data_IF_441216330328
#
_entry.id   IF_441216330328
#
_cell.length_a   1.000
_cell.length_b   1.000
_cell.length_c   1.000
_cell.angle_alpha   90.00
_cell.angle_beta   90.00
_cell.angle_gamma   90.00
#
_symmetry.space_group_name_H-M   'P 1'
#
loop_
_entity.id
_entity.type
_entity.pdbx_description
1 polymer ?
#
# COMPACT_ATOMS: atom_id res chain seq x y z
N UNK A 1 -17.86 -22.26 -12.36
CA UNK A 1 -17.76 -23.11 -12.09
C UNK A 1 -15.90 -23.23 -11.47
N UNK A 2 -15.28 -23.06 -10.89
CA UNK A 2 -13.85 -22.71 -10.24
C UNK A 2 -14.21 -22.62 -8.48
N UNK A 3 -14.80 -23.29 -8.04
CA UNK A 3 -14.79 -23.12 -6.44
C UNK A 3 -14.62 -24.87 -6.26
N UNK A 4 -13.29 -24.83 -5.15
CA UNK A 4 -13.52 -26.38 -4.69
C UNK A 4 -12.21 -26.86 -4.42
N UNK A 5 -10.77 -25.99 -5.14
CA UNK A 5 -9.47 -26.78 -5.43
C UNK A 5 -8.44 -25.87 -3.66
N UNK A 6 -8.97 -24.99 -3.23
CA UNK A 6 -8.39 -24.46 -2.56
C UNK A 6 -8.16 -23.95 -0.76
N UNK A 7 -9.08 -25.18 -0.37
CA UNK A 7 -9.05 -25.70 1.00
C UNK A 7 -7.83 -25.69 1.87
N UNK A 8 -7.06 -26.82 1.78
CA UNK A 8 -5.71 -26.73 2.24
C UNK A 8 -4.67 -25.69 2.20
N UNK A 9 -4.01 -25.53 1.11
CA UNK A 9 -3.64 -24.11 1.01
C UNK A 9 -3.68 -22.65 1.84
N UNK A 10 -4.72 -22.52 2.22
CA UNK A 10 -5.74 -21.18 2.77
C UNK A 10 -5.41 -21.51 4.34
N UNK A 11 -5.68 -22.44 4.90
CA UNK A 11 -5.70 -22.46 6.15
C UNK A 11 -4.19 -23.00 6.71
N UNK A 12 -2.99 -23.42 5.98
CA UNK A 12 -1.69 -22.83 6.58
C UNK A 12 -1.03 -21.86 6.14
N UNK A 13 -1.62 -20.85 4.86
CA UNK A 13 -1.25 -19.65 4.96
C UNK A 13 -1.73 -18.51 5.70
N UNK A 14 -2.51 -18.60 6.31
CA UNK A 14 -3.81 -18.27 7.61
C UNK A 14 -3.19 -18.13 9.10
N UNK A 15 -2.67 -19.58 9.20
CA UNK A 15 -1.97 -20.15 10.34
C UNK A 15 -1.07 -19.11 10.65
N UNK A 16 0.06 -19.04 9.42
CA UNK A 16 1.36 -18.34 9.62
C UNK A 16 1.11 -17.07 9.43
N UNK A 17 0.17 -16.24 9.28
CA UNK A 17 0.34 -14.65 9.17
C UNK A 17 -0.15 -14.40 10.37
N UNK A 18 -1.18 -15.30 11.07
CA UNK A 18 -1.69 -15.26 12.42
C UNK A 18 -0.40 -15.12 13.00
N UNK A 19 0.76 -15.95 13.36
CA UNK A 19 1.63 -16.29 14.04
C UNK A 19 2.63 -15.29 13.70
N UNK A 20 3.00 -14.98 12.36
CA UNK A 20 3.49 -13.54 11.93
C UNK A 20 3.14 -12.58 12.84
N UNK A 21 1.89 -12.00 12.90
CA UNK A 21 1.07 -10.95 13.36
C UNK A 21 1.61 -11.17 14.80
N UNK A 22 1.32 -12.26 15.90
CA UNK A 22 1.87 -12.57 17.29
C UNK A 22 2.92 -12.20 17.10
N UNK A 23 4.10 -12.33 16.65
CA UNK A 23 5.44 -12.44 17.19
C UNK A 23 5.77 -11.11 16.96
N UNK A 24 5.40 -9.70 15.65
CA UNK A 24 5.45 -8.73 15.53
C UNK A 24 4.64 -7.82 16.78
N UNK A 25 3.53 -7.68 16.83
CA UNK A 25 3.16 -7.34 17.97
C UNK A 25 3.44 -7.76 18.90
N UNK A 26 4.01 -8.87 19.95
CA UNK A 26 5.12 -8.75 20.71
C UNK A 26 6.47 -7.91 20.76
N UNK A 27 6.91 -8.27 19.97
CA UNK A 27 8.05 -7.22 19.53
C UNK A 27 8.08 -6.02 19.51
N UNK A 28 7.00 -5.31 18.94
CA UNK A 28 6.33 -3.72 18.91
C UNK A 28 5.93 -3.08 20.75
N UNK A 29 5.31 -4.18 21.27
CA UNK A 29 5.34 -3.93 22.68
C UNK A 29 6.66 -4.11 23.78
N UNK A 30 7.85 -5.23 23.26
CA UNK A 30 9.02 -4.76 23.88
C UNK A 30 10.01 -3.94 23.15
N UNK A 31 9.92 -3.04 22.05
CA UNK A 31 10.60 -1.76 21.80
C UNK A 31 10.27 -0.96 21.95
N UNK A 32 8.90 -0.62 22.25
CA UNK A 32 8.00 0.77 23.06
C UNK A 32 8.41 0.76 24.21
N UNK A 33 8.21 -0.67 25.46
CA UNK A 33 8.87 -0.71 26.56
C UNK A 33 10.35 -0.68 26.88
N UNK A 34 10.56 -1.21 25.90
CA UNK A 34 12.43 -0.70 25.89
C UNK A 34 13.28 0.23 25.21
N UNK A 35 11.98 1.27 24.35
CA UNK A 35 12.43 2.78 24.17
C UNK A 35 12.19 3.23 24.89
N UNK A 36 11.48 3.15 25.73
CA UNK A 36 10.74 4.12 27.33
C UNK A 36 11.78 4.11 28.26
N UNK A 37 12.15 2.36 28.57
CA UNK A 37 12.96 2.38 29.71
C UNK A 37 14.57 2.84 29.26
N UNK A 38 15.17 2.64 27.97
CA UNK A 38 16.17 2.83 27.57
C UNK A 38 16.19 4.49 27.05
N UNK A 39 15.42 4.99 27.43
CA UNK A 39 15.32 6.58 26.54
C UNK A 39 15.90 6.63 24.90
N UNK A 40 15.71 5.39 24.48
CA UNK A 40 16.15 5.58 23.13
C UNK A 40 14.88 5.86 22.38
N UNK A 41 15.67 6.72 20.93
CA UNK A 41 14.58 7.33 20.15
C UNK A 41 14.55 5.92 19.06
N UNK A 42 15.46 5.12 18.76
CA UNK A 42 15.68 4.21 17.49
C UNK A 42 14.68 2.99 17.70
N UNK A 43 14.77 2.96 19.23
CA UNK A 43 14.00 1.77 19.72
C UNK A 43 12.43 2.06 19.34
N UNK A 44 11.70 3.48 20.14
CA UNK A 44 10.80 3.71 19.69
C UNK A 44 10.44 4.64 18.12
N UNK A 45 11.42 4.78 17.51
CA UNK A 45 11.03 4.83 15.45
C UNK A 45 11.00 3.25 15.21
N UNK A 46 11.44 2.25 15.57
CA UNK A 46 11.12 1.10 15.15
C UNK A 46 9.60 0.55 15.34
N UNK A 47 9.93 0.68 16.56
CA UNK A 47 8.11 0.72 17.22
C UNK A 47 7.11 1.25 16.30
N UNK A 48 7.34 2.22 16.76
CA UNK A 48 6.47 3.35 15.38
C UNK A 48 5.65 3.06 14.42
N UNK A 49 7.15 2.32 13.66
CA UNK A 49 7.12 1.71 12.04
C UNK A 49 6.32 0.40 12.24
N UNK A 50 6.14 -0.49 13.22
CA UNK A 50 5.93 -1.29 13.40
C UNK A 50 4.39 -1.42 13.78
N UNK A 51 3.71 -0.21 14.53
CA UNK A 51 2.27 -0.09 15.03
C UNK A 51 1.97 0.45 13.90
N UNK A 52 2.32 1.24 13.23
CA UNK A 52 1.48 1.94 12.00
C UNK A 52 1.79 0.20 10.77
N UNK A 53 2.12 -0.73 10.90
CA UNK A 53 2.30 -1.93 9.73
C UNK A 53 1.01 -2.85 10.70
N UNK A 54 0.92 -3.13 11.95
CA UNK A 54 -0.24 -3.74 12.83
C UNK A 54 -1.56 -3.06 12.30
N UNK A 55 -1.37 -1.70 12.14
CA UNK A 55 -2.83 -0.99 12.04
C UNK A 55 -3.20 -1.27 11.01
N UNK A 56 -1.89 -0.86 9.90
CA UNK A 56 -2.56 -1.10 8.54
C UNK A 56 -3.20 -2.50 8.20
N UNK A 57 -2.27 -3.51 8.62
CA UNK A 57 -2.83 -4.89 8.58
C UNK A 57 -4.23 -4.94 9.10
N UNK A 58 -4.69 -4.60 10.49
CA UNK A 58 -6.03 -4.74 11.08
C UNK A 58 -6.92 -3.58 10.25
N UNK A 59 -6.34 -2.80 9.37
CA UNK A 59 -7.73 -1.89 8.57
C UNK A 59 -7.88 -3.03 7.05
N UNK A 60 -6.42 -3.28 6.55
CA UNK A 60 -7.17 -4.35 5.40
C UNK A 60 -7.74 -5.58 5.94
N UNK A 61 -7.19 -6.31 6.90
CA UNK A 61 -8.39 -6.95 7.60
C UNK A 61 -10.00 -6.66 7.89
N UNK A 62 -10.01 -5.71 8.42
CA UNK A 62 -11.38 -4.87 8.35
C UNK A 62 -12.04 -4.76 6.89
N UNK A 63 -10.81 -4.08 6.28
CA UNK A 63 -11.45 -3.22 4.87
C UNK A 63 -12.28 -4.65 4.18
N UNK A 64 -10.73 -5.69 4.24
CA UNK A 64 -11.59 -6.91 3.06
C UNK A 64 -12.80 -7.84 3.78
N UNK A 65 -12.86 -7.96 5.41
CA UNK A 65 -14.42 -8.13 5.60
C UNK A 65 -15.42 -7.36 5.53
N UNK A 66 -15.43 -6.34 4.68
CA UNK A 66 -16.40 -5.34 4.72
C UNK A 66 -16.49 -5.12 3.13
N UNK A 67 -15.23 -5.55 2.06
CA UNK A 67 -15.74 -5.66 1.06
C UNK A 67 -16.26 -7.04 0.25
N UNK A 68 -16.39 -8.01 1.58
CA UNK A 68 -16.63 -9.10 0.73
C UNK A 68 -18.66 -8.93 1.09
N UNK A 69 -18.77 -7.62 1.93
CA UNK A 69 -20.36 -7.36 1.91
C UNK A 69 -20.70 -7.30 0.45
N UNK A 70 -21.70 -7.13 -0.51
CA UNK A 70 -22.25 -6.89 -1.31
C UNK A 70 -22.33 -5.64 -1.38
N UNK A 71 -22.62 -4.93 -2.39
CA UNK A 71 -22.78 -3.19 -2.61
C UNK A 71 -24.65 -2.82 -1.97
N UNK A 72 -24.12 -2.02 -1.53
CA UNK A 72 -25.84 -1.62 -0.89
C UNK A 72 -26.65 -0.59 -1.63
N UNK A 73 -27.32 -0.01 -1.13
CA UNK A 73 -28.33 1.00 -1.95
C UNK A 73 -27.66 2.14 -2.06
N UNK A 74 -26.91 2.35 -1.34
CA UNK A 74 -26.50 3.74 -0.86
C UNK A 74 -24.70 3.75 -1.54
N UNK A 75 -24.00 2.48 -1.24
CA UNK A 75 -22.81 1.92 -2.11
C UNK A 75 -22.54 1.19 -3.35
N UNK A 76 -23.33 2.18 -4.09
CA UNK A 76 -23.63 0.90 -5.58
C UNK A 76 -22.23 -0.07 -5.98
N UNK A 77 -20.78 0.74 -5.59
CA UNK A 77 -19.70 0.27 -5.99
C UNK A 77 -19.12 -0.89 -4.94
N UNK A 78 -20.07 -0.74 -3.82
CA UNK A 78 -19.48 -1.46 -2.36
C UNK A 78 -18.79 -0.63 -1.18
N UNK A 79 -17.61 -1.44 -1.13
CA UNK A 79 -16.98 -1.02 0.19
C UNK A 79 -15.34 -0.34 -0.11
N UNK A 80 -14.79 -1.00 -1.62
CA UNK A 80 -13.34 -0.91 -1.86
C UNK A 80 -12.73 0.30 -1.34
N UNK A 81 -12.83 1.75 -1.41
CA UNK A 81 -12.64 2.92 -0.84
C UNK A 81 -12.27 2.73 0.25
N UNK A 82 -12.74 2.02 1.44
CA UNK A 82 -12.25 2.08 2.88
C UNK A 82 -11.52 1.23 2.64
N UNK A 83 -10.72 0.44 1.88
CA UNK A 83 -9.00 0.15 1.99
C UNK A 83 -7.96 1.56 1.87
N UNK A 84 -8.60 1.85 0.70
CA UNK A 84 -7.31 3.37 0.40
C UNK A 84 -7.95 4.58 1.67
N UNK A 85 -8.93 4.64 2.16
CA UNK A 85 -8.98 5.45 3.46
C UNK A 85 -7.98 4.99 4.71
N UNK A 86 -7.89 3.90 4.76
CA UNK A 86 -7.36 2.94 5.80
C UNK A 86 -5.69 3.15 5.49
N UNK A 87 -5.05 3.13 4.19
CA UNK A 87 -3.66 3.32 3.77
C UNK A 87 -3.68 4.67 3.79
N UNK A 88 -4.43 5.58 3.56
CA UNK A 88 -4.48 6.77 3.76
C UNK A 88 -4.05 7.58 5.38
N UNK A 89 -5.29 7.01 6.17
CA UNK A 89 -4.82 7.42 7.62
C UNK A 89 -3.47 7.08 7.98
N UNK A 90 -3.45 5.50 7.41
CA UNK A 90 -1.94 5.22 7.82
C UNK A 90 -0.52 5.71 7.62
N UNK A 91 -0.84 5.86 6.34
CA UNK A 91 0.50 7.00 5.74
C UNK A 91 0.08 8.70 6.41
N UNK A 92 -0.64 8.70 6.99
CA UNK A 92 -0.24 10.48 7.41
C UNK A 92 -0.09 9.89 9.20
N UNK A 93 -0.73 9.01 10.19
CA UNK A 93 0.11 8.23 11.07
C UNK A 93 1.99 7.87 11.47
N UNK A 94 2.53 7.54 10.33
CA UNK A 94 3.87 7.52 9.58
C UNK A 94 4.36 8.73 9.83
N UNK A 95 3.45 9.75 8.80
CA UNK A 95 4.28 10.86 8.74
C UNK A 95 4.53 11.51 10.18
N UNK A 96 3.36 11.71 11.45
CA UNK A 96 3.47 12.63 12.46
C UNK A 96 4.15 11.55 13.56
N UNK A 97 4.22 10.19 13.54
CA UNK A 97 5.26 9.44 14.47
C UNK A 97 6.96 10.22 13.53
N UNK A 98 6.93 9.33 12.54
CA UNK A 98 8.34 10.47 12.00
C UNK A 98 8.72 11.67 12.23
N UNK A 99 8.19 12.51 12.26
CA UNK A 99 7.75 13.93 12.58
C UNK A 99 8.06 14.19 14.21
N UNK A 100 7.43 13.42 14.93
CA UNK A 100 7.94 13.62 16.58
C UNK A 100 9.22 12.99 16.66
N UNK A 101 9.48 12.03 15.85
CA UNK A 101 11.24 11.44 16.50
C UNK A 101 11.95 12.46 15.75
N UNK A 102 11.83 13.19 15.04
CA UNK A 102 12.63 14.23 14.49
C UNK A 102 12.65 15.03 15.42
N UNK A 103 11.67 15.89 15.72
CA UNK A 103 11.45 16.78 16.82
C UNK A 103 12.55 16.62 17.88
N UNK A 104 11.95 15.43 18.12
CA UNK A 104 12.91 14.68 19.92
C UNK A 104 13.91 14.55 19.48
N UNK A 105 14.57 14.23 18.48
CA UNK A 105 16.15 14.25 18.08
C UNK A 105 16.54 15.19 18.10
N UNK A 106 15.94 16.26 17.71
CA UNK A 106 16.68 17.85 17.60
C UNK A 106 16.86 17.80 18.56
N UNK A 107 15.79 18.41 19.88
CA UNK A 107 16.14 18.59 21.22
C UNK A 107 16.87 17.89 21.63
N UNK A 108 17.76 16.31 21.39
CA UNK A 108 18.43 15.80 22.05
C UNK A 108 19.78 15.98 21.55
N UNK A 109 19.99 16.91 20.65
CA UNK A 109 20.85 17.30 20.21
C UNK A 109 21.33 18.42 20.49
N UNK A 110 20.78 19.05 21.38
CA UNK A 110 20.93 20.26 22.32
C UNK A 110 20.89 19.78 23.57
N UNK A 111 19.75 19.27 24.31
CA UNK A 111 19.54 18.75 25.34
C UNK A 111 19.99 17.09 25.27
N UNK A 112 21.53 16.56 25.70
CA UNK A 112 21.69 14.74 25.69
C UNK A 112 21.21 14.17 26.78
N UNK A 113 20.32 13.18 26.47
CA UNK A 113 19.92 12.55 27.11
C UNK A 113 20.76 10.97 27.28
N UNK A 114 20.65 10.27 28.56
CA UNK A 114 21.26 9.46 28.87
C UNK A 114 20.73 7.99 27.98
N UNK A 115 21.33 7.41 27.33
CA UNK A 115 20.40 6.17 27.03
C UNK A 115 21.06 5.36 27.45
N UNK A 116 20.25 4.18 27.73
CA UNK A 116 21.12 3.14 28.88
C UNK A 116 20.66 1.84 27.98
N UNK A 117 22.55 1.55 26.87
CA UNK A 117 22.68 0.97 25.84
C UNK A 117 22.07 -0.66 26.29
N UNK A 118 22.66 -0.77 27.42
CA UNK A 118 22.40 -2.36 27.59
C UNK A 118 21.18 -2.91 27.40
N UNK A 119 19.63 -2.16 27.88
CA UNK A 119 18.54 -2.37 27.62
C UNK A 119 18.25 -2.08 26.67
N UNK A 120 18.70 -1.43 25.29
CA UNK A 120 18.78 -0.64 24.13
C UNK A 120 19.44 -1.89 23.47
N UNK A 121 20.44 -2.73 23.33
CA UNK A 121 21.36 -3.62 22.90
C UNK A 121 20.16 -4.66 23.03
N UNK A 122 19.62 -5.22 24.06
CA UNK A 122 19.21 -6.95 24.39
C UNK A 122 18.04 -6.64 23.49
N UNK A 123 16.86 -5.50 24.03
CA UNK A 123 15.45 -5.46 22.79
C UNK A 123 15.91 -5.19 21.39
N UNK A 124 17.16 -4.03 20.81
CA UNK A 124 17.64 -4.72 19.26
C UNK A 124 17.66 -5.81 18.85
N UNK A 125 18.54 -6.47 19.66
CA UNK A 125 18.90 -8.31 19.44
C UNK A 125 17.59 -9.17 19.18
N UNK A 126 16.43 -8.61 20.61
CA UNK A 126 15.51 -9.66 20.01
C UNK A 126 14.46 -9.21 19.07
N UNK A 127 14.98 -8.25 18.95
CA UNK A 127 14.02 -7.48 17.78
C UNK A 127 14.17 -7.82 16.14
N UNK A 128 15.45 -7.59 16.25
CA UNK A 128 16.38 -8.58 15.09
C UNK A 128 15.74 -9.73 15.08
N UNK A 129 16.25 -10.56 16.00
CA UNK A 129 15.87 -12.13 16.00
C UNK A 129 14.41 -12.43 15.50
N UNK A 130 13.49 -11.64 16.05
CA UNK A 130 12.37 -11.60 15.64
C UNK A 130 11.71 -11.64 14.03
N UNK A 131 12.53 -10.75 13.65
CA UNK A 131 12.27 -10.24 12.07
C UNK A 131 12.75 -11.46 11.28
N UNK A 132 13.77 -11.56 11.81
CA UNK A 132 14.59 -12.32 11.19
C UNK A 132 13.78 -14.34 11.24
N UNK A 133 13.13 -14.62 12.06
CA UNK A 133 12.33 -15.85 12.03
C UNK A 133 11.08 -15.02 11.43
N UNK A 134 10.47 -14.37 11.22
CA UNK A 134 9.52 -13.65 10.40
C UNK A 134 9.44 -13.60 8.85
N UNK A 135 10.69 -13.04 9.01
CA UNK A 135 11.40 -13.36 7.74
C UNK A 135 11.40 -14.91 6.79
N UNK A 136 11.74 -15.85 7.78
CA UNK A 136 12.46 -17.45 7.50
C UNK A 136 10.86 -17.81 7.29
N UNK A 137 9.70 -17.87 7.93
CA UNK A 137 8.06 -17.99 8.27
C UNK A 137 7.81 -17.61 7.13
N UNK A 138 7.98 -16.32 6.44
CA UNK A 138 6.95 -16.35 5.14
C UNK A 138 7.74 -16.61 3.89
N UNK A 139 9.43 -16.96 3.84
CA UNK A 139 10.20 -17.05 3.06
C UNK A 139 9.94 -18.43 2.35
N UNK A 140 9.76 -19.18 3.42
CA UNK A 140 9.94 -21.01 3.26
C UNK A 140 9.13 -21.30 2.40
N UNK A 141 8.25 -21.27 1.40
CA UNK A 141 7.58 -22.00 1.11
C UNK A 141 6.55 -21.25 0.10
N UNK A 142 6.95 -20.05 -0.88
CA UNK A 142 6.24 -19.11 -2.03
C UNK A 142 7.23 -19.37 -2.72
N UNK A 143 7.76 -20.09 -3.82
CA UNK A 143 7.90 -19.46 -5.39
C UNK A 143 6.94 -18.59 -5.81
N UNK A 144 6.85 -17.49 -6.36
CA UNK A 144 6.56 -16.54 -7.72
C UNK A 144 5.28 -15.88 -6.97
N UNK A 145 5.19 -15.30 -5.95
CA UNK A 145 3.54 -14.45 -5.58
C UNK A 145 4.29 -13.38 -5.20
N UNK A 146 3.38 -11.77 -5.76
CA UNK A 146 3.94 -10.61 -5.75
C UNK A 146 3.93 -9.83 -4.04
N UNK A 147 3.42 -10.70 -3.41
CA UNK A 147 2.76 -10.10 -2.06
C UNK A 147 3.94 -10.11 -1.60
N UNK A 148 4.87 -11.49 -1.77
CA UNK A 148 6.00 -11.75 -0.88
C UNK A 148 7.16 -11.04 -1.07
N UNK A 149 7.27 -10.51 -2.17
CA UNK A 149 8.20 -8.99 -2.58
C UNK A 149 7.78 -7.95 -1.46
N UNK A 150 6.26 -7.70 -1.45
CA UNK A 150 5.86 -6.56 -0.57
C UNK A 150 6.43 -6.91 0.74
N UNK A 151 6.16 -7.82 1.86
CA UNK A 151 6.29 -8.61 2.96
C UNK A 151 7.81 -8.59 3.31
N UNK A 152 8.68 -9.20 1.87
CA UNK A 152 9.98 -8.89 2.12
C UNK A 152 10.84 -7.40 2.29
N UNK A 153 10.20 -6.84 1.50
CA UNK A 153 11.11 -5.34 1.82
C UNK A 153 10.24 -4.58 3.02
N UNK A 154 9.41 -5.30 3.68
CA UNK A 154 8.52 -4.46 4.90
C UNK A 154 9.44 -4.97 5.76
N UNK A 155 10.14 -6.37 5.76
CA UNK A 155 10.97 -7.37 6.91
C UNK A 155 12.54 -6.55 6.81
N UNK A 156 12.71 -6.08 5.56
CA UNK A 156 14.40 -5.51 5.68
C UNK A 156 14.27 -4.03 6.35
N UNK A 157 12.93 -2.78 5.98
CA UNK A 157 12.70 -1.79 6.98
C UNK A 157 12.67 -2.34 8.77
N UNK A 158 12.29 -3.37 9.24
CA UNK A 158 12.27 -3.77 10.49
C UNK A 158 13.90 -4.22 10.99
N UNK A 159 14.43 -5.00 9.79
CA UNK A 159 15.63 -5.07 10.05
C UNK A 159 16.53 -4.16 10.15
N UNK A 160 16.37 -3.01 9.29
CA UNK A 160 17.56 -1.42 9.23
C UNK A 160 17.07 -0.79 10.53
N UNK A 161 16.01 -1.14 10.73
CA UNK A 161 15.43 -0.56 12.54
C UNK A 161 16.24 -0.79 13.49
N UNK A 162 16.37 -2.25 13.74
CA UNK A 162 16.62 -3.17 14.73
C UNK A 162 18.48 -2.88 14.71
N UNK A 163 19.18 -3.16 12.91
CA UNK A 163 20.51 -2.80 13.34
C UNK A 163 20.97 -1.19 12.91
N UNK A 164 20.59 -0.26 13.23
CA UNK A 164 20.33 0.87 13.51
C UNK A 164 20.50 1.43 14.83
N UNK A 165 19.62 0.60 15.96
CA UNK A 165 19.55 0.50 17.13
C UNK A 165 20.89 0.14 17.96
N UNK A 166 21.04 -1.31 17.11
CA UNK A 166 22.17 -2.42 17.92
C UNK A 166 23.27 -1.31 17.36
N UNK A 167 23.87 -0.97 16.83
CA UNK A 167 24.61 0.21 15.77
C UNK A 167 24.93 1.01 17.13
N UNK A 168 23.83 1.67 17.31
CA UNK A 168 23.56 2.49 18.25
C UNK A 168 24.48 2.54 19.97
N UNK A 169 23.61 1.69 20.28
CA UNK A 169 23.92 0.63 21.29
C UNK A 169 25.30 0.36 21.86
N UNK A 170 25.98 -0.26 20.76
CA UNK A 170 27.49 -0.47 20.59
C UNK A 170 28.56 0.75 20.63
N UNK A 171 28.22 1.47 19.88
CA UNK A 171 28.69 2.80 19.55
C UNK A 171 28.61 3.70 21.25
N UNK A 172 27.73 3.68 21.73
CA UNK A 172 27.48 4.10 22.96
C UNK A 172 27.74 3.29 24.55
N UNK A 173 28.16 2.24 24.31
CA UNK A 173 28.86 1.02 24.94
C UNK A 173 30.03 1.44 24.97
N UNK A 174 30.88 1.70 23.83
CA UNK A 174 32.42 1.46 23.95
C UNK A 174 33.04 3.04 23.68
N UNK A 175 31.72 4.34 23.96
CA UNK A 175 32.11 5.64 23.54
C UNK A 175 31.31 6.87 24.38
N UNK A 176 30.14 6.14 25.04
CA UNK A 176 29.54 7.05 25.79
C UNK A 176 28.88 8.11 25.00
N UNK A 177 29.03 8.14 23.75
CA UNK A 177 28.76 9.33 22.96
C UNK A 177 27.33 9.11 22.75
N UNK A 178 26.21 9.65 23.74
CA UNK A 178 24.94 9.49 22.88
C UNK A 178 24.10 9.75 22.35
N UNK A 179 24.54 10.89 21.43
CA UNK A 179 24.23 11.70 20.19
C UNK A 179 23.93 10.88 19.53
N UNK A 180 24.51 9.10 19.16
CA UNK A 180 24.32 8.73 18.12
C UNK A 180 23.06 8.00 17.91
N UNK A 181 22.00 7.97 18.86
CA UNK A 181 20.79 7.42 19.27
C UNK A 181 19.96 8.68 18.36
N UNK A 182 20.46 9.77 18.73
CA UNK A 182 18.99 10.90 18.03
C UNK A 182 20.46 11.04 16.45
N UNK A 183 20.64 10.92 15.95
CA UNK A 183 21.72 10.46 14.23
C UNK A 183 20.76 9.36 13.87
N UNK A 184 20.88 7.95 14.21
CA UNK A 184 20.02 6.71 13.87
C UNK A 184 18.80 7.32 13.86
N UNK A 185 18.50 7.84 14.94
CA UNK A 185 16.91 7.70 15.04
C UNK A 185 16.53 8.63 13.82
N UNK A 186 17.07 10.02 13.28
CA UNK A 186 16.74 10.46 12.19
C UNK A 186 16.89 9.66 11.30
N UNK A 187 17.75 9.29 10.59
CA UNK A 187 17.77 8.33 9.47
C UNK A 187 17.23 7.56 9.26
N UNK A 188 16.66 6.35 10.45
CA UNK A 188 15.72 5.70 10.65
C UNK A 188 14.19 6.54 9.91
N UNK A 189 13.76 7.96 10.38
CA UNK A 189 12.68 8.32 10.52
C UNK A 189 12.62 8.98 8.65
N UNK A 190 13.82 9.40 8.32
CA UNK A 190 13.63 9.80 7.28
C UNK A 190 13.06 8.80 5.79
N UNK A 191 13.42 7.34 6.38
CA UNK A 191 13.48 6.16 5.67
C UNK A 191 11.87 6.19 5.54
N UNK A 192 11.32 6.18 7.15
CA UNK A 192 9.71 5.66 7.47
C UNK A 192 8.79 7.15 6.54
N UNK A 193 9.55 8.38 6.77
CA UNK A 193 8.86 9.46 6.17
C UNK A 193 8.54 9.02 4.01
N UNK A 194 9.71 8.69 3.61
CA UNK A 194 9.47 8.31 2.30
C UNK A 194 8.82 7.52 2.15
N UNK A 195 8.66 6.40 3.15
CA UNK A 195 8.00 5.10 2.87
C UNK A 195 6.28 6.06 2.97
N UNK A 196 6.19 6.55 3.96
CA UNK A 196 4.64 7.33 4.52
C UNK A 196 4.22 8.17 3.27
N UNK A 197 5.10 9.14 2.36
CA UNK A 197 5.13 9.98 1.66
C UNK A 197 4.55 9.05 -0.17
N UNK A 198 4.68 7.78 0.08
CA UNK A 198 4.40 6.89 -1.36
C UNK A 198 3.16 6.72 -0.65
N UNK A 199 3.22 6.07 0.63
CA UNK A 199 1.60 5.64 0.56
C UNK A 199 0.27 6.91 0.36
N UNK A 200 0.77 7.77 0.93
CA UNK A 200 0.06 9.06 1.27
C UNK A 200 -0.45 9.44 -0.59
N UNK A 201 0.55 9.73 -1.22
CA UNK A 201 0.81 10.15 -2.06
C UNK A 201 -0.43 9.11 -3.28
N UNK A 202 -0.03 8.36 -2.87
CA UNK A 202 -0.86 6.79 -3.78
C UNK A 202 -1.90 7.05 -3.84
N UNK A 203 -2.70 6.87 -2.54
CA UNK A 203 -3.68 6.76 -1.65
C UNK A 203 -4.86 8.02 -1.97
N UNK A 204 -4.26 9.38 -1.76
CA UNK A 204 -4.43 10.91 -2.50
C UNK A 204 -5.16 10.73 -3.69
N UNK A 205 -4.00 10.55 -4.99
CA UNK A 205 -4.33 9.91 -6.19
C UNK A 205 -5.62 8.95 -6.30
N UNK A 206 -5.66 8.01 -5.61
CA UNK A 206 -6.73 6.97 -6.08
C UNK A 206 -8.28 8.02 -5.66
N UNK A 207 -8.27 8.49 -4.19
CA UNK A 207 -9.15 9.65 -3.45
C UNK A 207 -9.79 10.26 -4.21
N UNK A 208 -8.92 11.23 -4.93
CA UNK A 208 -9.42 12.16 -6.22
C UNK A 208 -9.47 11.17 -7.29
N UNK A 209 -9.86 10.38 -8.05
CA UNK A 209 -10.18 9.54 -9.00
C UNK A 209 -9.22 9.83 -10.56
N UNK A 210 -7.80 9.72 -9.88
CA UNK A 210 -7.45 9.46 -10.04
C UNK A 210 -6.70 8.51 -11.41
N UNK A 211 -6.21 8.56 -12.53
CA UNK A 211 -5.84 7.36 -13.72
C UNK A 211 -5.13 6.62 -13.33
N UNK A 212 -5.07 5.36 -13.40
CA UNK A 212 -4.68 4.29 -12.61
C UNK A 212 -3.38 4.23 -13.28
N UNK A 213 -2.23 3.93 -12.74
CA UNK A 213 -0.88 3.49 -12.65
C UNK A 213 -0.67 2.72 -14.00
N UNK A 214 -0.04 3.13 -15.20
CA UNK A 214 0.27 2.26 -16.33
C UNK A 214 -0.60 2.16 -16.80
N UNK A 215 -2.01 2.96 -17.06
CA UNK A 215 -2.72 3.55 -18.04
C UNK A 215 -2.69 4.22 -18.64
N UNK A 216 -2.50 4.24 -19.99
CA UNK A 216 -2.75 5.95 -20.97
C UNK A 216 -3.59 5.82 -21.59
N UNK A 217 -4.71 6.59 -21.60
CA UNK A 217 -6.14 7.16 -22.55
C UNK A 217 -5.95 7.47 -23.90
N UNK A 218 -4.48 7.28 -24.37
CA UNK A 218 -4.03 7.63 -25.61
C UNK A 218 -3.51 5.77 -26.45
N UNK A 219 -3.06 5.11 -25.50
CA UNK A 219 -2.93 3.60 -25.38
C UNK A 219 -4.17 3.20 -25.69
N UNK A 220 -4.97 3.22 -24.91
CA UNK A 220 -6.61 2.49 -25.35
C UNK A 220 -7.52 3.42 -26.66
N UNK A 221 -7.52 4.08 -26.55
CA UNK A 221 -7.93 4.89 -28.26
C UNK A 221 -6.83 4.22 -29.53
N UNK A 222 -5.99 4.27 -29.23
CA UNK A 222 -4.74 3.93 -30.36
C UNK A 222 -5.13 2.51 -30.64
N UNK A 223 -5.24 1.71 -29.18
CA UNK A 223 -5.43 -0.12 -29.32
C UNK A 223 -6.90 -0.47 -29.77
N UNK A 224 -7.91 0.46 -29.44
CA UNK A 224 -9.35 0.44 -30.07
C UNK A 224 -9.07 0.49 -31.16
N UNK A 225 -9.22 1.78 -31.86
CA UNK A 225 -9.16 2.02 -33.26
C UNK A 225 -8.44 1.09 -34.18
N UNK A 226 -6.99 0.88 -33.72
CA UNK A 226 -6.36 -0.14 -34.44
C UNK A 226 -6.38 -1.62 -34.57
N UNK A 227 -7.87 -2.22 -33.64
CA UNK A 227 -7.78 -3.30 -33.55
C UNK A 227 -9.16 -3.64 -34.26
N UNK A 228 -10.14 -2.36 -34.35
CA UNK A 228 -12.21 -2.10 -34.73
C UNK A 228 -11.83 -1.18 -35.70
N UNK A 229 -11.53 -1.58 -37.03
CA UNK A 229 -12.21 -1.07 -38.03
C UNK A 229 -13.65 -0.26 -38.47
N UNK A 230 -14.35 -0.97 -37.73
CA UNK A 230 -15.89 -0.09 -37.40
C UNK A 230 -15.14 1.63 -36.20
N UNK A 231 -14.83 1.55 -35.24
CA UNK A 231 -14.51 2.30 -34.58
C UNK A 231 -13.62 3.53 -35.74
N UNK A 232 -14.59 4.55 -35.99
CA UNK A 232 -13.76 5.83 -35.82
C UNK A 232 -12.95 6.72 -34.87
N UNK A 233 -13.60 6.70 -33.88
CA UNK A 233 -13.07 7.31 -32.92
C UNK A 233 -13.09 6.77 -31.61
N UNK A 234 -12.27 7.09 -30.48
CA UNK A 234 -12.98 7.08 -29.11
C UNK A 234 -12.11 8.63 -28.78
N UNK A 235 -13.16 9.10 -27.98
CA UNK A 235 -12.97 9.95 -27.34
C UNK A 235 -13.89 10.39 -25.59
N UNK A 236 -13.72 11.44 -24.71
CA UNK A 236 -14.51 11.51 -23.47
C UNK A 236 -13.60 10.29 -22.81
N UNK A 237 -12.87 10.10 -22.74
CA UNK A 237 -11.90 8.40 -21.93
C UNK A 237 -12.04 9.33 -20.05
N UNK A 238 -12.64 8.87 -19.32
CA UNK A 238 -12.53 8.78 -18.36
C UNK A 238 -12.12 7.49 -17.35
N UNK A 239 -11.02 7.27 -16.68
CA UNK A 239 -10.54 6.40 -15.81
C UNK A 239 -10.05 6.57 -14.68
N UNK A 240 -10.55 5.50 -13.81
CA UNK A 240 -10.30 5.77 -12.28
C UNK A 240 -9.76 4.65 -11.51
N UNK A 241 -9.30 4.72 -10.49
CA UNK A 241 -9.26 3.51 -9.67
C UNK A 241 -10.25 3.59 -8.66
N UNK A 242 -10.90 2.21 -8.21
CA UNK A 242 -11.44 2.03 -7.06
C UNK A 242 -11.01 1.88 -5.59
N UNK A 243 -9.97 0.95 -6.04
CA UNK A 243 -8.56 0.15 -5.57
C UNK A 243 -7.65 -0.51 -6.36
N UNK A 244 -6.39 -0.67 -6.06
CA UNK A 244 -5.13 -0.94 -6.77
C UNK A 244 -5.11 -1.85 -7.86
N UNK A 245 -6.48 -2.56 -7.78
CA UNK A 245 -7.05 -3.97 -8.61
C UNK A 245 -8.19 -3.49 -9.07
N UNK A 246 -8.63 -2.56 -9.23
CA UNK A 246 -10.47 -2.24 -9.23
C UNK A 246 -10.39 -1.44 -10.38
N UNK A 247 -10.46 -0.83 -11.37
CA UNK A 247 -10.13 -0.18 -12.33
C UNK A 247 -11.46 0.16 -12.81
N UNK A 248 -12.19 1.32 -13.24
CA UNK A 248 -13.22 1.75 -14.05
C UNK A 248 -12.89 2.49 -15.15
N UNK A 249 -13.51 2.34 -16.21
CA UNK A 249 -13.83 3.12 -17.85
C UNK A 249 -15.20 3.71 -18.06
N UNK A 250 -15.16 5.02 -18.32
CA UNK A 250 -15.75 5.81 -19.20
C UNK A 250 -15.58 6.00 -19.76
N UNK A 251 -16.09 6.23 -21.57
CA UNK A 251 -15.64 6.52 -22.49
C UNK A 251 -16.79 6.62 -23.61
N UNK A 252 -16.63 7.33 -24.81
CA UNK A 252 -17.46 7.52 -25.96
C UNK A 252 -16.38 7.07 -26.98
N UNK A 253 -17.41 5.98 -27.82
CA UNK A 253 -16.98 5.55 -29.27
C UNK A 253 -17.86 5.45 -30.30
N UNK A 254 -17.26 6.03 -31.47
CA UNK A 254 -17.80 6.56 -32.95
C UNK A 254 -17.69 5.34 -33.85
N UNK A 255 -18.48 4.63 -34.06
CA UNK A 255 -18.62 3.57 -34.81
C UNK A 255 -19.61 4.18 -36.65
N UNK A 256 -19.70 3.39 -37.45
CA UNK A 256 -20.53 3.44 -38.73
C UNK A 256 -21.39 3.22 -38.38
N UNK A 257 -22.29 3.72 -39.52
CA UNK A 257 -23.55 3.89 -39.30
C UNK A 257 -24.10 3.00 -39.55
N UNK A 258 -23.69 2.09 -40.53
CA UNK A 258 -24.16 0.48 -40.51
C UNK A 258 -23.63 -0.74 -39.63
N UNK A 259 -23.11 -0.46 -38.51
CA UNK A 259 -22.59 -1.47 -37.51
C UNK A 259 -23.66 -2.03 -36.55
N UNK A 260 -23.44 -3.01 -36.36
CA UNK A 260 -24.27 -3.57 -34.97
C UNK A 260 -23.62 -3.43 -34.02
N UNK A 261 -24.32 -2.06 -32.89
CA UNK A 261 -23.26 -1.75 -31.71
C UNK A 261 -23.28 -2.71 -31.01
N UNK A 262 -24.23 -3.63 -30.65
CA UNK A 262 -23.97 -4.99 -29.58
C UNK A 262 -22.56 -5.29 -29.98
N UNK A 263 -22.07 -5.75 -31.33
CA UNK A 263 -20.97 -6.52 -31.64
C UNK A 263 -19.83 -5.39 -31.01
N UNK A 264 -19.56 -4.58 -31.55
CA UNK A 264 -18.37 -3.54 -31.83
C UNK A 264 -18.27 -3.17 -30.09
N UNK A 265 -19.80 -2.92 -29.23
CA UNK A 265 -19.19 -2.63 -27.67
C UNK A 265 -18.65 -4.22 -27.00
N UNK A 266 -19.21 -5.40 -27.27
CA UNK A 266 -18.44 -6.49 -26.92
C UNK A 266 -17.10 -6.51 -27.08
N UNK A 267 -16.36 -6.23 -28.12
CA UNK A 267 -15.15 -6.30 -28.68
C UNK A 267 -14.37 -5.29 -28.27
N UNK A 268 -14.93 -3.90 -28.04
CA UNK A 268 -14.35 -3.26 -27.37
C UNK A 268 -14.16 -3.10 -25.34
N UNK A 269 -15.61 -4.06 -25.20
CA UNK A 269 -15.04 -4.43 -23.35
C UNK A 269 -14.18 -5.72 -23.04
N UNK A 270 -14.28 -6.20 -23.87
CA UNK A 270 -12.73 -7.65 -24.37
C UNK A 270 -11.43 -6.54 -24.77
N UNK A 271 -10.92 -5.76 -25.05
CA UNK A 271 -10.09 -5.16 -25.07
C UNK A 271 -9.63 -4.82 -23.98
N UNK A 272 -10.54 -3.93 -23.61
CA UNK A 272 -10.26 -3.49 -22.06
C UNK A 272 -10.33 -4.35 -21.17
N UNK A 273 -10.81 -5.49 -20.66
CA UNK A 273 -10.56 -6.61 -19.80
C UNK A 273 -9.45 -7.49 -19.90
N UNK A 274 -9.27 -7.80 -21.58
CA UNK A 274 -8.09 -8.78 -22.00
C UNK A 274 -6.64 -7.82 -21.59
N UNK A 275 -6.58 -6.79 -22.36
CA UNK A 275 -5.20 -5.79 -22.45
C UNK A 275 -5.11 -4.87 -21.53
N UNK A 276 -6.18 -4.45 -20.33
CA UNK A 276 -5.92 -3.20 -19.61
C UNK A 276 -6.13 -3.82 -18.34
N UNK A 277 -7.26 -4.87 -17.97
CA UNK A 277 -7.37 -5.37 -17.05
C UNK A 277 -8.86 -4.64 -16.28
N UNK A 278 -9.42 -4.17 -17.18
CA UNK A 278 -10.60 -2.96 -17.01
C UNK A 278 -11.86 -3.94 -16.98
N UNK A 279 -12.48 -4.73 -15.51
CA UNK A 279 -13.63 -5.59 -15.51
C UNK A 279 -14.51 -4.64 -16.00
N UNK A 280 -14.84 -3.11 -15.11
CA UNK A 280 -16.40 -2.55 -14.99
C UNK A 280 -16.00 -1.17 -16.21
N UNK A 281 -16.88 -1.13 -17.33
CA UNK A 281 -16.48 -0.32 -18.67
C UNK A 281 -17.64 0.17 -18.76
N UNK A 282 -18.31 1.46 -18.87
CA UNK A 282 -19.28 2.32 -19.38
C UNK A 282 -18.77 3.09 -20.88
N UNK A 283 -19.64 2.28 -21.94
CA UNK A 283 -19.19 2.83 -23.23
C UNK A 283 -20.39 3.40 -23.94
N UNK A 284 -20.37 4.77 -24.22
CA UNK A 284 -21.73 5.28 -24.89
C UNK A 284 -21.04 5.12 -26.61
N UNK A 285 -22.29 4.54 -27.35
CA UNK A 285 -21.85 4.11 -28.76
C UNK A 285 -22.61 5.26 -29.45
N UNK A 286 -21.96 6.09 -29.99
CA UNK A 286 -22.15 6.70 -31.26
C UNK A 286 -22.11 6.70 -32.37
N UNK A 287 -23.44 7.55 -33.41
CA UNK A 287 -23.15 7.11 -34.90
C UNK A 287 -22.57 8.85 -35.48
N UNK A 288 -23.22 9.67 -35.14
CA UNK A 288 -22.96 11.27 -35.71
C UNK A 288 -21.98 11.50 -34.72
N UNK A 289 -22.31 13.48 -34.53
CA UNK A 289 -21.69 13.97 -33.64
C UNK A 289 -21.70 13.70 -31.83
N UNK A 290 -21.47 13.89 -31.04
CA UNK A 290 -21.37 13.46 -29.91
C UNK A 290 -22.41 14.76 -29.08
N UNK A 291 -23.26 13.79 -28.27
CA UNK A 291 -24.86 14.27 -27.99
C UNK A 291 -23.74 15.34 -26.75
N UNK A 292 -23.15 14.92 -25.99
CA UNK A 292 -22.86 16.22 -24.96
C UNK A 292 -22.11 17.67 -26.09
N UNK A 293 -20.96 17.40 -27.20
CA UNK A 293 -20.93 18.87 -28.05
C UNK A 293 -22.30 19.56 -28.48
N UNK A 294 -23.51 18.89 -28.55
CA UNK A 294 -24.40 19.62 -28.95
C UNK A 294 -25.40 20.41 -27.73
N UNK A 295 -25.46 19.20 -26.59
CA UNK A 295 -25.91 20.37 -25.32
C UNK A 295 -24.79 21.41 -24.76
N UNK A 296 -23.90 21.34 -25.00
CA UNK A 296 -22.90 22.35 -24.37
C UNK A 296 -22.60 23.22 -25.21
N UNK A 297 -23.38 23.44 -26.17
CA UNK A 297 -23.35 24.67 -26.85
C UNK A 297 -24.63 25.63 -26.76
N UNK A 298 -25.59 25.51 -25.93
CA UNK A 298 -26.20 26.30 -25.43
C UNK A 298 -25.83 26.80 -23.84
#
# INVERSE_FOLDING_TARGET
MTAVHNGKHSAAQSKRLIYSIIIVAITMFMEIVGGIVSHSLALLSDAGHMFTDLFALVLSWLAHRFSAKKSDLQRSYGYHRLQIIAAFVNGLTLFFIAIIIIIESIKRFIFPVNVEWKVMLVIATLGLISNIIVFFILHSKCESNINIKSAVLHVIGDILGSVAAILASIIIMLTGWQIVDPILSVLVSVIILNSGYKILKNSCHILLEGTPEGISTEEIKSKIVSKLPEVIDVHHIHTWSLSDNYFIITMHAKIKQNVQHTNVLYEIKKILLDKFEIAHSTVEIEYDECADNKILKH
#
